data_IF_494318733878
#
_entry.id   IF_494318733878
#
_cell.length_a   1.000
_cell.length_b   1.000
_cell.length_c   1.000
_cell.angle_alpha   90.00
_cell.angle_beta   90.00
_cell.angle_gamma   90.00
#
_symmetry.space_group_name_H-M   'P 1'
#
loop_
_entity.id
_entity.type
_entity.pdbx_description
1 polymer ?
#
# COMPACT_ATOMS: atom_id res chain seq x y z
N UNK A 1 -28.01 -7.80 3.40
CA UNK A 1 -26.57 -7.65 3.52
C UNK A 1 -25.97 -8.58 3.72
N UNK A 2 -25.36 -8.84 2.77
CA UNK A 2 -24.39 -10.25 3.18
C UNK A 2 -23.38 -10.59 1.78
N UNK A 3 -23.50 -10.20 0.53
CA UNK A 3 -23.23 -10.53 -0.91
C UNK A 3 -22.04 -10.08 -1.57
N UNK A 4 -21.70 -9.41 -0.56
CA UNK A 4 -20.00 -8.21 -1.06
C UNK A 4 -18.84 -9.18 -0.34
N UNK A 5 -18.12 -9.76 -1.41
CA UNK A 5 -16.71 -10.63 -0.66
C UNK A 5 -15.35 -9.62 -1.33
N UNK A 6 -14.42 -9.24 -0.57
CA UNK A 6 -13.16 -8.46 -0.76
C UNK A 6 -12.08 -9.42 -1.48
N UNK A 7 -11.87 -9.58 -2.48
CA UNK A 7 -10.73 -10.71 -2.72
C UNK A 7 -9.28 -9.58 -3.25
N UNK A 8 -8.38 -9.35 -2.50
CA UNK A 8 -7.13 -9.08 -3.05
C UNK A 8 -6.42 -10.14 -3.72
N UNK A 9 -5.51 -9.61 -4.48
CA UNK A 9 -4.71 -10.28 -5.25
C UNK A 9 -3.29 -9.36 -5.78
N UNK A 10 -2.11 -10.26 -5.97
CA UNK A 10 -0.76 -9.70 -6.10
C UNK A 10 -0.28 -10.05 -7.14
N UNK A 11 0.12 -9.78 -8.14
CA UNK A 11 0.58 -9.98 -9.61
C UNK A 11 1.45 -8.90 -9.86
N UNK A 12 2.83 -10.06 -9.93
CA UNK A 12 4.48 -9.14 -10.93
C UNK A 12 3.83 -8.79 -12.25
N UNK A 13 3.81 -8.04 -12.64
CA UNK A 13 3.46 -7.44 -14.07
C UNK A 13 4.68 -6.20 -14.66
N UNK A 14 5.46 -6.19 -15.69
CA UNK A 14 6.22 -5.39 -16.31
C UNK A 14 6.30 -4.00 -15.46
N UNK A 15 7.58 -3.07 -15.19
CA UNK A 15 6.88 -1.90 -15.06
C UNK A 15 6.29 -0.87 -15.42
N UNK A 16 6.13 -0.06 -15.15
CA UNK A 16 5.03 0.99 -15.95
C UNK A 16 3.67 0.27 -16.50
N UNK A 17 3.46 -1.05 -16.64
CA UNK A 17 2.03 -1.31 -16.56
C UNK A 17 1.20 -0.82 -15.91
N UNK A 18 -0.32 -0.55 -17.00
CA UNK A 18 -1.09 -0.20 -16.41
C UNK A 18 -2.53 -1.11 -17.07
N UNK A 19 -3.33 -1.45 -16.55
CA UNK A 19 -4.22 -2.11 -17.10
C UNK A 19 -5.47 -1.43 -17.31
N UNK A 20 -6.42 -1.47 -18.34
CA UNK A 20 -7.92 -1.31 -18.64
C UNK A 20 -8.41 -2.17 -17.63
N UNK A 21 -9.67 -1.46 -17.69
CA UNK A 21 -10.69 -2.13 -16.89
C UNK A 21 -11.19 -3.90 -17.59
N UNK A 22 -11.24 -3.68 -18.97
CA UNK A 22 -11.54 -5.17 -19.40
C UNK A 22 -9.98 -6.06 -19.18
N UNK A 23 -8.96 -5.85 -19.16
CA UNK A 23 -7.47 -5.92 -19.07
C UNK A 23 -7.72 -6.57 -17.74
N UNK A 24 -7.91 -5.79 -16.67
CA UNK A 24 -7.79 -5.90 -15.24
C UNK A 24 -8.80 -7.38 -15.28
N UNK A 25 -10.61 -7.68 -15.59
CA UNK A 25 -10.87 -8.32 -15.93
C UNK A 25 -10.47 -9.69 -15.96
N UNK A 26 -9.67 -9.51 -17.26
CA UNK A 26 -9.45 -10.69 -17.82
C UNK A 26 -8.08 -11.45 -17.10
N UNK A 27 -7.26 -10.44 -16.46
CA UNK A 27 -5.84 -10.74 -15.72
C UNK A 27 -6.57 -11.70 -14.64
N UNK A 28 -7.22 -10.65 -13.60
CA UNK A 28 -8.13 -11.21 -12.44
C UNK A 28 -8.82 -12.58 -13.13
N UNK A 29 -9.77 -12.87 -13.72
CA UNK A 29 -10.44 -14.42 -14.69
C UNK A 29 -9.20 -15.50 -14.62
N UNK A 30 -8.38 -15.23 -15.02
CA UNK A 30 -7.39 -16.03 -15.56
C UNK A 30 -6.71 -16.77 -14.21
N UNK A 31 -6.36 -15.19 -13.21
CA UNK A 31 -5.72 -15.42 -11.95
C UNK A 31 -6.88 -16.57 -11.34
N UNK A 32 -8.32 -16.51 -11.13
CA UNK A 32 -9.09 -17.00 -10.58
C UNK A 32 -9.30 -18.49 -11.26
N UNK A 33 -8.62 -18.65 -12.65
CA UNK A 33 -8.81 -20.14 -13.34
C UNK A 33 -7.67 -21.11 -12.75
N UNK A 34 -6.47 -20.42 -12.36
CA UNK A 34 -5.39 -21.28 -11.69
C UNK A 34 -5.65 -22.16 -10.37
N UNK A 35 -7.10 -21.81 -9.96
CA UNK A 35 -7.13 -22.09 -8.58
C UNK A 35 -8.17 -23.75 -8.59
N UNK A 36 -8.37 -24.04 -8.04
CA UNK A 36 -8.75 -25.34 -8.05
C UNK A 36 -10.19 -25.61 -6.76
N UNK A 37 -9.90 -24.31 -5.96
CA UNK A 37 -10.30 -24.70 -4.22
C UNK A 37 -11.74 -24.70 -4.96
N UNK A 38 -12.83 -25.18 -3.86
CA UNK A 38 -14.35 -24.84 -4.05
C UNK A 38 -14.89 -23.50 -3.95
N UNK A 39 -14.10 -23.10 -2.99
CA UNK A 39 -14.60 -21.84 -3.01
C UNK A 39 -13.96 -20.23 -4.11
N UNK A 40 -13.16 -20.62 -4.46
CA UNK A 40 -12.78 -19.91 -5.63
C UNK A 40 -13.64 -20.36 -6.73
N UNK A 41 -13.49 -21.65 -6.99
CA UNK A 41 -14.43 -21.93 -8.44
C UNK A 41 -15.71 -21.23 -7.67
N UNK A 42 -16.29 -20.95 -7.15
CA UNK A 42 -17.69 -20.16 -6.44
C UNK A 42 -17.70 -18.90 -6.65
N UNK A 43 -16.73 -18.32 -6.10
CA UNK A 43 -16.06 -16.83 -6.62
C UNK A 43 -16.42 -16.49 -7.81
N UNK A 44 -15.59 -17.08 -8.80
CA UNK A 44 -15.17 -17.10 -10.50
C UNK A 44 -16.99 -17.19 -11.21
N UNK A 45 -18.00 -17.96 -10.29
CA UNK A 45 -19.30 -18.28 -10.96
C UNK A 45 -20.26 -16.97 -10.59
N UNK A 46 -19.51 -16.48 -9.71
CA UNK A 46 -20.26 -15.11 -8.90
C UNK A 46 -19.39 -13.66 -9.61
N UNK A 47 -18.23 -13.97 -10.53
CA UNK A 47 -17.68 -12.69 -10.55
C UNK A 47 -18.46 -12.39 -12.20
N UNK A 48 -19.11 -10.84 -11.86
CA UNK A 48 -19.54 -10.15 -13.21
C UNK A 48 -18.49 -8.94 -13.71
N UNK A 49 -19.08 -8.68 -15.11
CA UNK A 49 -18.30 -7.66 -15.69
C UNK A 49 -18.77 -6.06 -14.94
N UNK A 50 -19.33 -5.81 -14.40
CA UNK A 50 -19.52 -4.59 -13.45
C UNK A 50 -19.47 -4.93 -12.02
N UNK A 51 -18.45 -5.61 -11.58
CA UNK A 51 -17.77 -5.73 -10.52
C UNK A 51 -16.52 -5.00 -10.63
N UNK A 52 -16.20 -4.06 -9.30
CA UNK A 52 -15.68 -3.08 -9.08
C UNK A 52 -13.96 -3.58 -8.55
N UNK A 53 -13.64 -3.86 -9.57
CA UNK A 53 -12.32 -4.59 -9.87
C UNK A 53 -11.20 -3.43 -9.90
N UNK A 54 -10.37 -3.10 -9.29
CA UNK A 54 -9.12 -1.99 -8.67
C UNK A 54 -8.06 -2.48 -8.96
N UNK A 55 -7.04 -2.55 -10.18
CA UNK A 55 -5.79 -3.05 -10.42
C UNK A 55 -5.00 -1.41 -10.45
N UNK A 56 -4.48 -1.46 -9.38
CA UNK A 56 -3.06 -0.72 -9.14
C UNK A 56 -2.02 -1.25 -9.10
N UNK A 57 -0.63 -0.36 -9.68
CA UNK A 57 0.35 -0.95 -9.52
C UNK A 57 1.02 -0.51 -7.64
N UNK A 58 1.53 -1.56 -6.86
CA UNK A 58 2.18 -0.74 -5.73
C UNK A 58 3.69 -0.31 -6.14
N UNK A 59 3.46 1.06 -5.40
CA UNK A 59 4.59 1.88 -5.58
C UNK A 59 4.80 2.04 -3.96
N UNK A 60 5.99 2.24 -4.04
CA UNK A 60 6.23 2.39 -2.22
C UNK A 60 7.04 4.27 -2.78
N UNK A 61 7.01 4.31 -1.40
CA UNK A 61 8.09 5.88 -1.76
C UNK A 61 8.68 6.34 0.02
N UNK A 62 9.69 6.73 0.48
CA UNK A 62 10.26 7.69 1.45
C UNK A 62 10.46 8.40 1.04
N UNK A 63 9.90 9.81 1.35
CA UNK A 63 10.20 11.21 1.03
C UNK A 63 11.44 11.53 1.97
N UNK A 64 12.65 12.27 2.01
CA UNK A 64 13.32 12.16 2.62
C UNK A 64 13.02 13.95 3.22
N UNK A 65 13.84 13.74 4.39
CA UNK A 65 13.01 15.41 5.41
C UNK A 65 14.16 16.22 4.65
N UNK A 66 13.53 17.23 5.10
CA UNK A 66 12.23 17.40 5.37
C UNK A 66 11.32 17.18 5.10
N UNK A 67 10.00 17.22 6.01
CA UNK A 67 9.14 16.77 5.15
C UNK A 67 7.82 18.16 4.70
N UNK A 68 8.25 19.35 5.54
CA UNK A 68 7.43 20.64 5.63
C UNK A 68 8.35 21.56 5.13
N UNK A 69 7.32 22.77 4.19
CA UNK A 69 7.82 23.80 3.76
C UNK A 69 6.82 24.91 3.66
N UNK A 70 7.26 25.95 5.08
CA UNK A 70 6.05 26.59 5.51
C UNK A 70 5.20 26.49 6.42
N UNK A 71 3.94 26.39 6.09
CA UNK A 71 3.05 25.89 6.49
C UNK A 71 2.69 24.41 5.83
N UNK A 72 3.30 23.96 4.90
CA UNK A 72 2.76 22.44 4.29
C UNK A 72 3.45 21.57 5.04
N UNK A 73 2.76 20.36 5.18
CA UNK A 73 3.55 18.88 5.85
C UNK A 73 2.83 18.29 4.98
N UNK A 74 3.55 16.75 4.69
CA UNK A 74 3.90 15.69 3.91
C UNK A 74 3.27 14.65 5.03
N UNK A 75 2.39 13.99 4.84
CA UNK A 75 1.89 12.91 6.09
C UNK A 75 1.44 11.82 5.28
N UNK A 76 1.00 10.42 5.92
CA UNK A 76 0.91 9.50 5.30
C UNK A 76 1.43 9.04 4.21
N UNK A 77 0.77 7.93 3.16
CA UNK A 77 1.15 7.86 1.87
C UNK A 77 1.89 8.92 0.87
N UNK A 78 1.65 9.79 1.32
CA UNK A 78 2.24 11.52 0.48
C UNK A 78 3.93 11.32 0.74
N UNK A 79 4.08 10.91 2.02
CA UNK A 79 5.47 10.94 2.55
C UNK A 79 6.34 9.61 2.74
N UNK A 80 5.64 8.51 3.06
CA UNK A 80 5.73 7.10 3.26
C UNK A 80 5.25 5.90 2.67
N UNK A 81 4.27 5.79 1.59
CA UNK A 81 3.76 4.57 1.25
C UNK A 81 4.63 3.14 1.38
N UNK A 82 4.31 2.26 2.00
CA UNK A 82 4.67 0.90 2.23
C UNK A 82 4.46 0.48 0.87
N UNK A 83 4.76 -1.08 0.82
CA UNK A 83 4.54 -2.05 -0.12
C UNK A 83 3.51 -2.63 1.06
N UNK A 84 2.24 -3.52 0.10
CA UNK A 84 1.49 -4.09 0.28
C UNK A 84 1.27 -5.13 1.63
N UNK A 85 2.54 -5.76 1.90
CA UNK A 85 2.73 -7.04 2.81
C UNK A 85 2.46 -6.76 3.94
N UNK A 86 3.09 -5.03 5.08
CA UNK A 86 2.80 -5.29 6.17
C UNK A 86 1.43 -4.57 6.60
N UNK A 87 0.28 -4.08 5.69
CA UNK A 87 -0.75 -3.82 5.92
C UNK A 87 -0.70 -2.53 6.89
N UNK A 88 0.34 -1.67 6.98
CA UNK A 88 0.60 -0.88 8.01
C UNK A 88 0.72 0.68 7.40
N UNK A 89 -0.07 0.86 6.21
CA UNK A 89 -0.56 2.12 5.71
C UNK A 89 -1.72 3.04 5.98
N UNK A 90 -2.25 2.37 6.66
CA UNK A 90 -3.39 2.97 7.25
C UNK A 90 -2.96 3.43 9.05
N UNK A 91 -2.91 2.43 9.73
CA UNK A 91 -2.18 2.89 10.42
C UNK A 91 -1.30 3.95 10.87
N UNK A 92 -0.50 3.55 9.98
CA UNK A 92 0.99 4.83 10.08
C UNK A 92 0.23 6.21 9.88
N UNK A 93 -0.11 6.37 9.02
CA UNK A 93 -1.14 7.60 8.81
C UNK A 93 -2.14 8.07 10.21
N UNK A 94 -2.50 7.15 10.80
CA UNK A 94 -3.14 7.58 12.23
C UNK A 94 -2.45 8.06 13.26
N UNK A 95 -1.09 7.24 13.48
CA UNK A 95 -0.15 7.32 14.46
C UNK A 95 0.76 9.33 13.65
N UNK A 96 0.99 9.86 12.09
CA UNK A 96 1.20 10.94 12.01
C UNK A 96 0.11 11.20 12.37
N UNK A 97 -1.03 11.05 12.64
CA UNK A 97 -2.07 12.40 12.82
C UNK A 97 -2.23 12.39 14.39
N UNK A 98 -1.93 11.30 15.41
CA UNK A 98 -1.65 11.31 16.78
C UNK A 98 -0.38 12.22 17.14
N UNK A 99 0.73 12.09 16.41
CA UNK A 99 2.09 12.72 16.81
C UNK A 99 2.27 14.03 16.03
N UNK A 100 1.58 14.30 15.23
CA UNK A 100 1.61 15.60 14.61
C UNK A 100 0.80 16.63 15.74
N UNK A 101 -0.67 16.45 16.08
CA UNK A 101 -1.12 16.48 17.49
C UNK A 101 -0.46 17.29 18.57
N UNK A 102 0.27 15.83 19.32
CA UNK A 102 1.22 16.45 20.26
C UNK A 102 1.91 17.08 20.01
N UNK A 103 3.07 17.12 18.62
CA UNK A 103 3.88 18.40 18.81
C UNK A 103 3.51 19.79 18.29
N UNK A 104 2.40 19.85 17.87
CA UNK A 104 1.84 21.23 17.53
C UNK A 104 1.28 21.69 19.20
N UNK A 105 0.73 20.77 20.17
CA UNK A 105 0.55 21.69 21.33
C UNK A 105 1.70 21.56 22.29
N UNK A 106 2.85 21.14 21.55
CA UNK A 106 3.86 21.24 22.72
C UNK A 106 4.48 22.43 21.85
N UNK A 107 5.01 22.67 21.31
CA UNK A 107 5.96 24.02 20.51
C UNK A 107 5.23 24.78 20.68
N UNK A 108 5.92 26.47 20.99
CA UNK A 108 5.19 27.55 20.62
C UNK A 108 5.46 28.06 19.41
N UNK A 109 5.85 27.56 18.32
CA UNK A 109 5.67 28.35 16.98
C UNK A 109 5.56 26.95 16.18
N UNK A 110 4.88 27.19 14.97
CA UNK A 110 4.33 26.04 14.03
C UNK A 110 5.79 25.54 13.50
N UNK A 111 6.78 25.71 12.84
CA UNK A 111 7.79 25.55 12.62
C UNK A 111 8.46 24.63 13.00
N UNK A 112 9.14 24.62 14.55
CA UNK A 112 9.16 24.16 15.55
C UNK A 112 8.18 22.88 15.59
N UNK A 113 7.27 23.05 15.55
CA UNK A 113 6.54 22.00 15.86
C UNK A 113 6.55 20.69 14.72
N UNK A 114 6.57 20.81 13.14
CA UNK A 114 7.01 20.33 11.73
C UNK A 114 8.50 19.81 12.14
N UNK A 115 9.18 20.24 12.52
CA UNK A 115 10.33 19.83 12.43
C UNK A 115 10.78 18.85 13.52
N UNK A 116 9.63 18.96 14.84
CA UNK A 116 9.78 17.98 15.79
C UNK A 116 8.71 16.54 15.37
N UNK A 117 7.67 16.88 14.74
CA UNK A 117 7.07 15.78 13.81
C UNK A 117 8.04 15.05 12.96
N UNK A 118 8.53 15.64 11.79
CA UNK A 118 9.61 15.21 10.91
C UNK A 118 10.88 14.16 12.41
N UNK A 119 11.50 14.96 12.91
CA UNK A 119 12.32 13.93 13.53
C UNK A 119 11.87 12.89 14.16
N UNK A 120 10.35 12.97 14.65
CA UNK A 120 10.16 11.90 15.34
C UNK A 120 8.87 10.67 14.75
N UNK A 121 8.94 11.17 13.55
CA UNK A 121 8.14 10.05 12.99
C UNK A 121 9.06 9.59 11.44
N UNK A 122 10.35 10.57 11.20
CA UNK A 122 11.03 9.61 9.95
C UNK A 122 11.65 8.48 10.48
N UNK A 123 11.99 8.52 11.51
CA UNK A 123 12.95 6.75 11.72
C UNK A 123 12.02 5.80 11.82
N UNK A 124 10.77 6.23 12.46
CA UNK A 124 9.34 5.05 12.43
C UNK A 124 8.75 4.47 11.52
N UNK A 125 8.96 5.73 10.45
CA UNK A 125 8.65 5.06 9.03
C UNK A 125 9.35 4.50 8.35
N UNK A 126 10.60 5.29 8.25
CA UNK A 126 11.68 4.20 7.62
C UNK A 126 11.77 2.97 7.74
N UNK A 127 11.89 2.64 9.16
CA UNK A 127 11.94 0.78 9.47
C UNK A 127 10.57 0.53 8.53
N UNK A 128 9.39 1.24 8.67
CA UNK A 128 8.21 -0.19 8.48
C UNK A 128 8.11 0.14 6.56
N UNK A 129 8.56 1.28 6.11
CA UNK A 129 8.73 1.41 4.46
C UNK A 129 10.36 0.52 4.30
N UNK A 130 11.27 0.47 4.43
CA UNK A 130 12.52 -0.09 4.63
C UNK A 130 12.14 -1.78 4.68
N UNK A 131 10.98 -2.02 5.37
CA UNK A 131 10.96 -3.51 6.09
C UNK A 131 10.16 -3.99 4.70
N UNK A 132 8.72 -3.10 4.26
CA UNK A 132 7.83 -3.56 3.72
C UNK A 132 8.29 -4.17 2.22
N UNK A 133 9.30 -2.88 1.97
CA UNK A 133 10.05 -3.18 0.59
C UNK A 133 11.27 -4.52 0.35
N UNK A 134 11.50 -4.75 1.56
CA UNK A 134 12.62 -5.67 1.54
C UNK A 134 11.48 -7.19 1.72
N UNK A 135 10.71 -7.22 1.58
CA UNK A 135 9.66 -8.51 1.93
C UNK A 135 9.07 -8.81 0.75
N UNK A 136 8.78 -7.28 0.03
CA UNK A 136 8.41 -7.12 -1.86
C UNK A 136 9.38 -8.16 -2.55
N UNK A 137 10.73 -7.84 -2.68
CA UNK A 137 11.59 -8.26 -2.96
C UNK A 137 11.89 -9.73 -2.76
N UNK A 138 12.09 -10.16 -1.17
CA UNK A 138 11.97 -11.40 -1.43
C UNK A 138 11.02 -12.62 -2.02
N UNK A 139 9.54 -11.91 -2.06
CA UNK A 139 8.26 -12.22 -1.98
C UNK A 139 8.66 -12.50 -3.98
N UNK A 140 9.35 -11.50 -4.74
CA UNK A 140 9.80 -11.45 -6.04
C UNK A 140 10.65 -12.71 -6.67
N UNK A 141 11.51 -12.66 -5.40
CA UNK A 141 13.01 -13.60 -5.41
C UNK A 141 12.24 -15.00 -5.31
N UNK A 142 11.41 -15.46 -4.58
CA UNK A 142 10.90 -16.52 -4.23
C UNK A 142 9.89 -17.41 -5.12
N UNK A 143 9.00 -16.33 -5.78
CA UNK A 143 8.29 -16.29 -7.04
C UNK A 143 9.26 -16.80 -8.56
N UNK A 144 11.00 -16.45 -8.74
CA UNK A 144 11.47 -17.19 -9.39
C UNK A 144 12.09 -18.56 -9.25
N UNK A 145 12.08 -19.05 -8.39
CA UNK A 145 12.04 -20.63 -8.27
C UNK A 145 10.84 -21.38 -9.23
N UNK A 146 11.48 -22.28 -10.47
CA UNK A 146 10.93 -22.58 -11.21
C UNK A 146 10.57 -24.01 -10.28
N UNK A 147 9.49 -24.27 -9.94
CA UNK A 147 8.33 -25.50 -10.19
C UNK A 147 7.69 -25.13 -11.30
N UNK A 148 8.42 -25.28 -12.56
CA UNK A 148 7.25 -25.78 -13.25
C UNK A 148 8.59 -26.70 -14.44
#
# INVERSE_FOLDING_TARGET
PGDLIYVPAVVDLPAGTRLSEDDTFALFTRLLDSYTAPAVVELRRRLRRDADLIARPFEWILVPAPWHRGRTLLVGDAAHATTAHMGMGGGMAIEDAAVLAQCVRAAAELPEALDAFTRRRYPRVSTVVETSVTLSRLEQEGADTSEN
#
